data_IF_573125219671
#
_entry.id   IF_573125219671
#
_cell.length_a   1.000
_cell.length_b   1.000
_cell.length_c   1.000
_cell.angle_alpha   90.00
_cell.angle_beta   90.00
_cell.angle_gamma   90.00
#
_symmetry.space_group_name_H-M   'P 1'
#
loop_
_entity.id
_entity.type
_entity.pdbx_description
1 polymer ?
#
# COMPACT_ATOMS: atom_id res chain seq x y z
N UNK A 1 0.50 9.68 26.08
CA UNK A 1 -0.20 9.86 25.15
C UNK A 1 -0.31 9.39 23.91
N UNK A 2 -0.75 8.65 23.43
CA UNK A 2 -0.63 8.18 22.00
C UNK A 2 -1.46 8.75 21.52
N UNK A 3 -1.71 10.17 20.42
CA UNK A 3 -2.56 10.78 19.64
C UNK A 3 -2.53 9.55 18.53
N UNK A 4 -3.65 9.02 18.67
CA UNK A 4 -4.15 8.20 17.14
C UNK A 4 -4.55 9.28 16.54
N UNK A 5 -3.27 9.45 15.65
CA UNK A 5 -3.38 9.99 14.48
C UNK A 5 -5.05 9.73 13.16
N UNK A 6 -5.76 9.83 13.35
CA UNK A 6 -6.31 9.35 11.74
C UNK A 6 -5.81 9.42 10.60
N UNK A 7 -4.62 8.97 10.45
CA UNK A 7 -3.94 9.13 9.05
C UNK A 7 -5.20 9.19 7.91
N UNK A 8 -5.40 10.19 7.70
CA UNK A 8 -6.73 10.37 6.01
C UNK A 8 -5.93 9.73 5.06
N UNK A 9 -6.40 8.13 4.73
CA UNK A 9 -6.18 8.28 3.43
C UNK A 9 -6.80 9.00 1.86
N UNK A 10 -6.32 8.96 0.81
CA UNK A 10 -6.87 9.84 -0.06
C UNK A 10 -6.97 9.01 -1.45
N UNK A 11 -7.75 9.47 -2.49
CA UNK A 11 -7.87 8.74 -4.26
C UNK A 11 -6.44 8.90 -4.60
N UNK A 12 -5.52 7.74 -5.22
CA UNK A 12 -4.67 8.40 -5.52
C UNK A 12 -4.80 8.60 -7.14
N UNK A 13 -6.11 8.25 -7.62
CA UNK A 13 -6.18 8.59 -9.42
C UNK A 13 -5.43 9.89 -10.04
N UNK A 14 -5.60 10.54 -9.35
CA UNK A 14 -5.19 12.54 -9.46
C UNK A 14 -3.26 12.49 -9.31
N UNK A 15 -3.02 10.89 -8.95
CA UNK A 15 -1.34 11.56 -8.61
C UNK A 15 -0.46 11.87 -9.62
N UNK A 16 0.33 12.31 -9.64
CA UNK A 16 1.20 12.91 -10.76
C UNK A 16 2.98 11.81 -10.29
N UNK A 17 3.26 11.96 -11.73
CA UNK A 17 4.79 11.07 -11.06
C UNK A 17 4.63 10.00 -10.28
N UNK A 18 3.68 8.99 -10.89
CA UNK A 18 3.62 7.87 -10.19
C UNK A 18 4.64 6.98 -10.48
N UNK A 19 5.10 5.86 -9.86
CA UNK A 19 6.42 5.18 -10.08
C UNK A 19 6.64 4.48 -8.93
N UNK A 20 6.48 2.53 -9.53
CA UNK A 20 6.49 1.77 -8.41
C UNK A 20 8.32 1.90 -7.35
N UNK A 21 8.23 1.93 -6.19
CA UNK A 21 9.16 1.85 -5.41
C UNK A 21 9.49 0.74 -5.30
N UNK A 22 8.88 -0.65 -4.66
CA UNK A 22 8.97 -1.80 -4.18
C UNK A 22 8.20 -2.46 -5.27
N UNK A 23 8.13 -3.91 -5.30
CA UNK A 23 7.83 -5.25 -6.01
C UNK A 23 7.86 -6.04 -6.25
N UNK A 24 6.90 -7.58 -5.88
CA UNK A 24 7.15 -9.18 -5.82
C UNK A 24 5.98 -9.93 -6.26
N UNK A 25 6.65 -10.47 -7.24
CA UNK A 25 5.70 -11.64 -8.21
C UNK A 25 5.19 -12.89 -7.01
N UNK A 26 3.96 -12.90 -6.74
CA UNK A 26 3.76 -14.37 -5.62
C UNK A 26 2.02 -14.36 -6.44
N UNK A 27 2.36 -15.66 -6.78
CA UNK A 27 1.35 -16.72 -7.11
C UNK A 27 0.57 -16.25 -8.22
N UNK A 28 1.52 -15.68 -9.57
CA UNK A 28 1.42 -14.92 -11.07
C UNK A 28 0.96 -13.63 -10.50
N UNK A 29 0.73 -13.04 -9.44
CA UNK A 29 -0.01 -11.70 -9.61
C UNK A 29 1.86 -10.74 -9.08
N UNK A 30 1.54 -9.78 -9.91
CA UNK A 30 2.60 -8.24 -9.31
C UNK A 30 2.42 -7.71 -8.52
N UNK A 31 2.15 -7.59 -6.94
CA UNK A 31 2.48 -6.90 -5.91
C UNK A 31 3.34 -5.77 -6.17
N UNK A 32 2.90 -4.28 -5.53
CA UNK A 32 3.31 -3.43 -6.38
C UNK A 32 2.89 -2.37 -4.65
N UNK A 33 4.30 -1.77 -3.94
CA UNK A 33 4.01 -0.53 -3.73
C UNK A 33 4.61 0.60 -4.97
N UNK A 34 3.14 1.29 -4.77
CA UNK A 34 3.42 2.74 -5.46
C UNK A 34 3.73 4.27 -4.68
N UNK A 35 3.77 4.85 -5.32
CA UNK A 35 4.23 6.19 -4.88
C UNK A 35 3.67 7.31 -5.80
N UNK A 36 3.22 8.50 -5.56
CA UNK A 36 3.35 9.64 -6.37
C UNK A 36 2.88 10.95 -5.91
N UNK A 37 2.64 11.51 -6.51
CA UNK A 37 2.41 13.51 -5.89
C UNK A 37 0.79 13.82 -6.30
N UNK A 38 0.16 14.36 -4.84
CA UNK A 38 -1.01 14.78 -4.96
C UNK A 38 -1.28 16.03 -4.14
N UNK A 39 -1.31 17.09 -5.20
CA UNK A 39 -0.87 18.61 -4.52
C UNK A 39 0.49 18.98 -3.93
N UNK A 40 1.04 18.36 -4.55
CA UNK A 40 2.61 18.53 -4.40
C UNK A 40 3.25 17.79 -2.78
N UNK A 41 1.86 17.24 -2.49
CA UNK A 41 2.43 16.29 -1.11
C UNK A 41 2.40 14.53 -2.46
N UNK A 42 3.74 13.87 -1.70
CA UNK A 42 4.00 12.04 -1.70
C UNK A 42 3.15 11.43 -0.85
N UNK A 43 2.50 10.43 -1.69
CA UNK A 43 1.65 9.74 -1.53
C UNK A 43 2.17 7.95 -1.33
N UNK A 44 2.04 7.08 -0.82
CA UNK A 44 1.96 5.69 -1.32
C UNK A 44 0.98 4.63 -1.01
N UNK A 45 0.80 4.35 -2.06
CA UNK A 45 -0.39 2.78 -2.23
C UNK A 45 -0.20 1.44 -2.82
N UNK A 46 -0.79 0.70 -2.41
CA UNK A 46 -0.94 -0.85 -2.61
C UNK A 46 -1.40 -1.16 -4.23
N UNK A 47 -1.07 -1.46 -4.96
CA UNK A 47 -1.77 -2.28 -6.24
C UNK A 47 -1.08 -3.69 -6.30
N UNK A 48 -2.36 -4.07 -6.86
CA UNK A 48 -1.92 -5.73 -7.17
C UNK A 48 -2.19 -5.88 -8.94
N UNK A 49 -1.25 -6.05 -9.18
CA UNK A 49 -1.65 -6.27 -11.08
C UNK A 49 -1.95 -8.02 -10.76
N UNK A 50 -2.79 -8.21 -12.19
CA UNK A 50 -3.12 -9.66 -12.07
C UNK A 50 -4.21 -10.35 -11.17
N UNK A 51 -4.45 -8.52 -10.31
CA UNK A 51 -5.26 -9.14 -9.37
C UNK A 51 -6.81 -10.28 -9.61
N UNK A 52 -7.32 -11.34 -8.54
CA UNK A 52 -7.99 -11.92 -8.68
C UNK A 52 -8.99 -11.28 -8.01
N UNK A 53 -10.45 -11.61 -8.58
CA UNK A 53 -11.55 -11.36 -7.42
C UNK A 53 -11.49 -11.92 -5.92
N UNK A 54 -11.71 -11.28 -5.01
CA UNK A 54 -11.48 -12.11 -3.47
C UNK A 54 -10.02 -11.86 -2.97
N UNK A 55 -9.07 -11.58 -3.78
CA UNK A 55 -7.86 -11.06 -3.24
C UNK A 55 -7.82 -9.62 -2.65
N UNK A 56 -7.21 -9.62 -1.42
CA UNK A 56 -7.16 -8.46 -0.43
C UNK A 56 -6.02 -7.90 -0.41
N UNK A 57 -5.28 -6.60 -0.24
CA UNK A 57 -5.00 -5.40 -0.52
C UNK A 57 -5.04 -4.51 0.64
N UNK A 58 -3.78 -4.43 0.97
CA UNK A 58 -3.44 -3.25 2.39
C UNK A 58 -2.04 -2.60 2.03
N UNK A 59 -2.01 -0.91 2.80
CA UNK A 59 -0.65 -0.83 3.31
C UNK A 59 -0.28 -0.76 4.24
N UNK A 60 0.71 -0.92 4.86
CA UNK A 60 1.45 -1.07 5.99
C UNK A 60 2.51 0.10 6.05
N UNK A 61 2.15 0.61 7.11
CA UNK A 61 3.19 1.39 7.49
C UNK A 61 3.78 1.42 9.32
N UNK A 62 5.12 1.51 9.12
CA UNK A 62 5.28 2.07 10.64
C UNK A 62 6.67 3.28 10.56
N UNK A 63 6.32 3.90 11.70
CA UNK A 63 7.04 5.36 12.08
C UNK A 63 8.42 5.26 13.28
N UNK A 64 8.50 4.01 13.55
CA UNK A 64 9.64 3.58 14.67
C UNK A 64 11.07 2.77 13.78
N UNK A 65 11.21 2.71 12.79
CA UNK A 65 12.23 1.86 11.78
C UNK A 65 11.75 0.30 11.72
N UNK A 66 10.40 0.50 12.02
CA UNK A 66 9.67 -1.23 11.42
C UNK A 66 9.77 -2.43 12.81
N UNK A 67 10.23 -1.78 13.83
CA UNK A 67 9.36 -2.93 15.27
C UNK A 67 7.79 -2.53 15.21
N UNK A 68 7.33 -1.51 15.28
CA UNK A 68 5.88 -1.97 15.28
C UNK A 68 5.37 -1.28 13.53
N UNK A 69 4.16 -1.54 13.16
CA UNK A 69 3.57 -1.57 11.47
C UNK A 69 2.15 -1.69 12.21
N UNK A 70 1.40 -0.63 11.52
CA UNK A 70 0.15 -0.45 11.73
C UNK A 70 -0.29 -0.33 9.95
N UNK A 71 -1.49 -1.14 10.12
CA UNK A 71 -2.27 -1.50 8.30
C UNK A 71 -3.02 -0.55 7.93
N UNK A 72 -3.36 0.20 6.96
CA UNK A 72 -4.20 0.82 6.40
C UNK A 72 -4.90 0.32 4.96
N UNK A 73 -6.24 0.82 4.93
CA UNK A 73 -6.73 0.76 3.91
C UNK A 73 -7.09 -0.49 3.17
N UNK A 74 -7.48 -1.41 3.90
CA UNK A 74 -7.58 -2.92 3.89
C UNK A 74 -8.99 -3.17 3.04
N UNK A 75 -8.82 -3.81 1.85
CA UNK A 75 -10.12 -4.37 0.70
C UNK A 75 -9.55 -5.04 0.53
N UNK A 76 -11.20 -5.65 -0.10
CA UNK A 76 -11.43 -6.66 -1.44
C UNK A 76 -11.36 -6.13 -2.23
N UNK A 77 -10.64 -7.24 -3.22
CA UNK A 77 -10.70 -6.83 -4.78
C UNK A 77 -11.83 -7.90 -5.33
N UNK A 78 -12.95 -6.85 -6.16
CA UNK A 78 -13.66 -7.55 -6.69
C UNK A 78 -13.85 -7.29 -8.21
N UNK A 79 -14.09 -8.51 -9.43
CA UNK A 79 -14.36 -8.41 -10.01
C UNK A 79 -14.61 -7.59 -11.05
N UNK A 80 -13.54 -6.44 -11.96
CA UNK A 80 -14.19 -5.72 -12.59
C UNK A 80 -13.62 -4.06 -11.60
N UNK A 81 -13.05 -4.49 -10.40
CA UNK A 81 -13.10 -3.59 -9.41
C UNK A 81 -11.63 -2.90 -9.30
N UNK A 82 -11.30 -2.04 -8.41
CA UNK A 82 -10.14 -1.23 -8.17
C UNK A 82 -8.94 -2.28 -7.61
N UNK A 83 -7.59 -2.40 -8.35
CA UNK A 83 -6.97 -3.14 -7.41
C UNK A 83 -5.83 -2.31 -6.65
N UNK A 84 -5.91 -1.15 -6.43
CA UNK A 84 -5.34 -0.52 -5.76
C UNK A 84 -5.83 -0.19 -4.23
N UNK A 85 -5.04 0.09 -2.90
CA UNK A 85 -5.84 1.13 -2.38
C UNK A 85 -5.87 2.79 -1.96
N UNK A 86 -6.03 3.02 -0.93
CA UNK A 86 -6.32 4.55 -1.29
C UNK A 86 -4.99 4.96 -0.75
N UNK A 87 -4.67 5.71 -1.00
CA UNK A 87 -2.96 6.62 -0.73
C UNK A 87 -2.49 7.17 1.11
N UNK A 88 -1.59 6.83 1.49
CA UNK A 88 -0.70 7.08 2.71
C UNK A 88 -0.02 8.15 2.45
N UNK A 89 0.39 9.34 3.22
CA UNK A 89 0.64 10.25 2.77
C UNK A 89 2.11 9.61 3.22
N UNK A 90 3.02 9.56 2.66
CA UNK A 90 4.68 9.00 2.72
C UNK A 90 5.46 10.17 3.54
N UNK A 91 6.58 9.96 4.12
CA UNK A 91 7.55 11.14 5.24
C UNK A 91 8.71 10.96 4.69
N UNK A 92 9.94 11.88 5.12
CA UNK A 92 11.37 11.14 4.83
C UNK A 92 12.07 10.68 5.29
N UNK A 93 11.74 10.60 6.90
CA UNK A 93 11.72 10.30 7.58
C UNK A 93 12.40 8.38 7.63
N UNK A 94 13.76 8.06 7.57
CA UNK A 94 14.60 6.74 7.68
C UNK A 94 13.54 5.83 8.72
N UNK A 95 12.80 6.41 9.56
CA UNK A 95 11.87 5.88 10.93
C UNK A 95 10.43 5.65 10.19
N UNK A 96 10.13 6.13 9.09
CA UNK A 96 8.69 6.09 8.48
C UNK A 96 9.29 4.91 7.29
N UNK A 97 8.57 3.71 7.34
CA UNK A 97 8.80 2.72 6.27
C UNK A 97 7.37 2.44 5.86
N UNK A 98 7.21 1.88 4.81
CA UNK A 98 6.04 1.22 3.75
C UNK A 98 5.89 -0.17 3.45
N UNK A 99 5.25 -1.00 3.12
CA UNK A 99 5.30 -1.93 2.50
C UNK A 99 3.65 -2.08 2.23
N UNK A 100 3.76 -2.61 0.97
CA UNK A 100 2.54 -3.47 -0.34
C UNK A 100 2.25 -4.70 0.53
N UNK A 101 0.51 -4.88 1.06
CA UNK A 101 0.30 -6.35 1.45
C UNK A 101 -0.65 -6.64 0.58
N UNK A 102 -0.88 -7.84 0.49
CA UNK A 102 -1.86 -8.74 -0.40
C UNK A 102 -1.79 -10.35 0.77
N UNK A 103 -3.37 -10.33 0.81
CA UNK A 103 -3.97 -12.03 0.91
C UNK A 103 -4.26 -12.54 -0.45
N UNK A 104 -3.96 -13.52 -0.80
CA UNK A 104 -4.35 -13.78 -1.98
C UNK A 104 -5.52 -15.37 -1.49
N UNK A 105 -6.34 -15.43 -2.65
CA UNK A 105 -7.70 -16.51 -2.52
C UNK A 105 -7.22 -17.80 -2.20
N UNK A 106 -5.76 -18.38 -2.18
CA UNK A 106 -5.61 -19.08 -2.18
C UNK A 106 -5.09 -19.14 -0.09
N UNK A 107 -5.19 -17.55 0.55
CA UNK A 107 -5.56 -17.93 1.76
C UNK A 107 -3.89 -17.29 2.40
N UNK A 108 -2.50 -17.16 1.28
CA UNK A 108 -1.92 -17.06 1.53
C UNK A 108 -1.15 -15.34 1.44
N UNK A 109 -0.43 -15.19 2.64
CA UNK A 109 -0.43 -13.46 2.64
C UNK A 109 1.47 -13.13 2.27
N UNK A 110 1.43 -11.75 1.62
CA UNK A 110 2.45 -11.55 0.64
C UNK A 110 2.72 -10.27 1.10
N UNK A 111 3.94 -10.06 0.99
CA UNK A 111 4.34 -8.42 1.44
C UNK A 111 5.60 -8.15 0.26
N UNK A 112 6.00 -6.90 0.07
CA UNK A 112 7.11 -6.10 -0.52
C UNK A 112 8.34 -5.89 0.65
N UNK A 113 9.39 -5.78 0.34
CA UNK A 113 10.22 -5.15 1.22
C UNK A 113 10.02 -3.75 1.41
N UNK A 114 10.51 -3.54 2.85
CA UNK A 114 10.16 -2.18 3.53
C UNK A 114 10.50 -0.99 2.91
N UNK A 115 9.62 -0.05 2.05
CA UNK A 115 10.53 0.99 1.24
C UNK A 115 10.44 2.38 2.57
#
# INVERSE_FOLDING_TARGET
MSVSMTQTMVDPTNAVNKRTVQSAVVEGRTLELRVGDIDGVQYAWTRLVDSQNGDIIWINQTTDGGNTWNSFGKRTIQAGGRNYTDALRTNSSNKVKMQAWTQLTSGNKYNTAAW
#
